data_IF_482002005898
#
_entry.id   IF_482002005898
#
_cell.length_a   1.000
_cell.length_b   1.000
_cell.length_c   1.000
_cell.angle_alpha   90.00
_cell.angle_beta   90.00
_cell.angle_gamma   90.00
#
_symmetry.space_group_name_H-M   'P 1'
#
loop_
_entity.id
_entity.type
_entity.pdbx_description
1 polymer ?
#
# COMPACT_ATOMS: atom_id res chain seq x y z
N UNK A 1 8.14 -15.13 -14.10
CA UNK A 1 8.17 -16.17 -13.09
C UNK A 1 7.19 -16.40 -12.25
N UNK A 2 7.14 -17.95 -12.00
CA UNK A 2 5.95 -18.73 -11.35
C UNK A 2 6.52 -18.45 -10.11
N UNK A 3 5.71 -18.06 -8.48
CA UNK A 3 5.54 -18.41 -7.53
C UNK A 3 4.50 -19.54 -7.09
N UNK A 4 4.83 -20.04 -6.22
CA UNK A 4 4.28 -21.28 -5.35
C UNK A 4 3.75 -20.82 -4.27
N UNK A 5 2.38 -20.25 -3.52
CA UNK A 5 2.31 -20.36 -2.15
C UNK A 5 1.35 -20.48 -1.82
N UNK A 6 1.10 -21.16 -0.35
CA UNK A 6 -0.21 -21.96 0.40
C UNK A 6 -0.85 -20.84 1.05
N UNK A 7 -2.19 -21.08 0.28
CA UNK A 7 -3.44 -20.35 0.75
C UNK A 7 -4.10 -20.52 1.59
N UNK A 8 -4.62 -20.33 2.83
CA UNK A 8 -5.83 -20.78 3.58
C UNK A 8 -7.07 -20.95 2.28
N UNK A 9 -7.63 -22.44 3.05
CA UNK A 9 -8.96 -22.69 1.83
C UNK A 9 -9.84 -21.66 1.79
N UNK A 10 -10.13 -21.06 2.80
CA UNK A 10 -11.46 -19.50 2.83
C UNK A 10 -11.05 -18.63 1.44
N UNK A 11 -9.73 -18.50 1.66
CA UNK A 11 -9.08 -17.35 0.60
C UNK A 11 -9.28 -17.79 -0.79
N UNK A 12 -8.59 -19.31 -0.86
CA UNK A 12 -8.91 -19.91 -2.04
C UNK A 12 -10.40 -20.05 -2.43
N UNK A 13 -11.27 -19.99 -1.63
CA UNK A 13 -12.74 -20.13 -2.27
C UNK A 13 -13.15 -18.72 -2.38
N UNK A 14 -12.87 -17.58 -1.94
CA UNK A 14 -13.10 -16.34 -2.37
C UNK A 14 -12.44 -15.80 -3.62
N UNK A 15 -11.08 -16.26 -4.18
CA UNK A 15 -10.65 -15.80 -5.46
C UNK A 15 -11.07 -16.89 -6.10
N UNK A 16 -11.64 -18.21 -6.25
CA UNK A 16 -12.62 -18.51 -7.00
C UNK A 16 -13.62 -17.98 -7.15
N UNK A 17 -14.50 -18.03 -6.85
CA UNK A 17 -15.72 -17.09 -6.83
C UNK A 17 -15.47 -15.92 -7.31
N UNK A 18 -14.70 -15.02 -6.87
CA UNK A 18 -14.59 -13.92 -7.80
C UNK A 18 -13.86 -13.80 -9.48
N UNK A 19 -12.74 -14.74 -9.25
CA UNK A 19 -12.49 -14.92 -10.89
C UNK A 19 -13.98 -15.42 -11.36
N UNK A 20 -14.56 -16.33 -11.23
CA UNK A 20 -15.57 -17.05 -11.78
C UNK A 20 -16.33 -15.67 -12.24
N UNK A 21 -16.67 -14.93 -11.08
CA UNK A 21 -18.43 -13.85 -11.84
C UNK A 21 -17.10 -12.66 -12.29
N UNK A 22 -16.20 -12.38 -13.01
CA UNK A 22 -15.17 -11.71 -13.51
C UNK A 22 -14.97 -12.26 -14.77
N UNK A 23 -14.76 -13.28 -14.96
CA UNK A 23 -14.32 -13.73 -15.76
C UNK A 23 -12.39 -13.72 -15.95
N UNK A 24 -12.06 -13.53 -15.12
CA UNK A 24 -10.38 -12.68 -14.36
C UNK A 24 -10.02 -13.92 -14.17
N UNK A 25 -8.50 -14.32 -13.72
CA UNK A 25 -8.04 -15.26 -13.41
C UNK A 25 -7.32 -15.64 -11.98
N UNK A 26 -7.14 -16.39 -11.10
CA UNK A 26 -7.38 -15.97 -9.69
C UNK A 26 -6.04 -16.08 -9.80
N UNK A 27 -4.42 -15.88 -10.59
CA UNK A 27 -3.56 -15.36 -10.68
C UNK A 27 -3.44 -13.75 -10.77
N UNK A 28 -4.43 -13.17 -11.60
CA UNK A 28 -4.78 -11.73 -11.63
C UNK A 28 -5.06 -11.29 -10.58
N UNK A 29 -5.74 -11.71 -9.82
CA UNK A 29 -6.22 -11.04 -8.60
C UNK A 29 -5.22 -11.25 -6.89
N UNK A 30 -4.16 -12.02 -7.52
CA UNK A 30 -3.09 -12.35 -6.41
C UNK A 30 -2.09 -11.39 -6.30
N UNK A 31 -1.85 -10.85 -8.16
CA UNK A 31 -1.01 -10.14 -8.14
C UNK A 31 -1.17 -8.68 -7.96
N UNK A 32 -2.85 -8.31 -8.45
CA UNK A 32 -3.16 -7.31 -8.12
C UNK A 32 -2.93 -7.24 -6.33
N UNK A 33 -3.17 -7.83 -5.61
CA UNK A 33 -3.83 -7.49 -4.14
C UNK A 33 -2.03 -7.39 -3.53
N UNK A 34 -1.43 -8.18 -4.44
CA UNK A 34 0.21 -8.19 -3.82
C UNK A 34 1.02 -7.01 -3.75
N UNK A 35 0.34 -6.23 -5.33
CA UNK A 35 1.00 -5.11 -5.74
C UNK A 35 0.34 -3.94 -4.60
N UNK A 36 -0.96 -3.84 -4.73
CA UNK A 36 -1.92 -3.11 -3.64
C UNK A 36 -1.18 -3.06 -2.44
N UNK A 37 -0.86 -4.24 -1.61
CA UNK A 37 -0.45 -4.14 -0.58
C UNK A 37 0.84 -3.60 -0.67
N UNK A 38 1.88 -4.31 -1.96
CA UNK A 38 3.26 -3.18 -1.55
C UNK A 38 3.18 -2.19 -1.41
N UNK A 39 2.97 -1.56 -2.36
CA UNK A 39 2.18 0.10 -2.23
C UNK A 39 2.27 0.69 -0.68
N UNK A 40 1.30 0.43 -0.13
CA UNK A 40 0.63 0.16 1.13
C UNK A 40 1.85 0.24 2.21
N UNK A 41 2.60 -1.24 2.41
CA UNK A 41 3.64 -1.66 3.19
C UNK A 41 5.05 -0.16 2.88
N UNK A 42 5.00 0.07 1.19
CA UNK A 42 6.18 0.74 0.66
C UNK A 42 5.57 1.95 1.76
N UNK A 43 4.91 2.92 1.66
CA UNK A 43 4.47 4.07 2.41
C UNK A 43 4.14 4.11 3.87
N UNK A 44 4.14 3.17 4.54
CA UNK A 44 4.56 2.69 5.80
C UNK A 44 5.83 2.86 6.01
N UNK A 45 6.73 2.24 5.65
CA UNK A 45 7.75 2.25 5.94
C UNK A 45 8.38 3.64 5.51
N UNK A 46 8.27 4.55 4.68
CA UNK A 46 9.06 5.20 4.08
C UNK A 46 8.47 6.49 5.12
N UNK A 47 7.20 6.42 6.28
CA UNK A 47 6.56 7.13 6.93
C UNK A 47 7.27 7.13 8.22
N UNK A 48 7.24 5.78 9.07
CA UNK A 48 8.14 5.23 10.01
C UNK A 48 9.55 5.58 10.36
N UNK A 49 10.13 5.76 9.12
CA UNK A 49 11.56 6.25 8.56
C UNK A 49 11.67 7.85 8.68
N UNK A 50 10.99 8.00 8.45
CA UNK A 50 10.47 9.62 8.77
C UNK A 50 10.22 10.14 10.04
N UNK A 51 9.37 9.68 10.90
CA UNK A 51 8.96 9.62 11.96
C UNK A 51 9.67 9.65 12.82
N UNK A 52 10.71 7.92 12.96
CA UNK A 52 12.20 8.43 13.57
C UNK A 52 13.22 9.10 13.18
N UNK A 53 13.24 9.97 12.16
CA UNK A 53 14.46 11.23 11.83
C UNK A 53 14.06 12.12 12.60
N UNK A 54 12.76 12.33 12.63
CA UNK A 54 11.86 13.61 13.46
C UNK A 54 11.99 13.39 15.00
N UNK A 55 11.60 11.99 15.46
CA UNK A 55 11.91 11.63 16.97
C UNK A 55 13.33 11.56 17.06
N UNK A 56 14.64 11.78 16.51
CA UNK A 56 16.00 11.74 16.42
C UNK A 56 16.46 13.07 16.54
N UNK A 57 15.73 13.99 16.06
CA UNK A 57 15.85 15.53 15.84
C UNK A 57 17.01 15.51 14.25
N UNK A 58 16.69 14.79 13.36
CA UNK A 58 17.49 14.68 12.09
C UNK A 58 16.53 14.76 11.09
N UNK A 59 15.20 14.94 11.30
CA UNK A 59 14.43 16.24 10.36
C UNK A 59 13.69 16.61 11.27
N UNK A 60 12.41 17.79 10.58
CA UNK A 60 12.36 19.10 11.01
C UNK A 60 10.73 19.04 10.61
N UNK A 61 9.52 19.26 11.40
CA UNK A 61 8.03 19.54 10.87
C UNK A 61 8.34 20.56 10.54
N UNK A 62 7.18 21.26 9.22
CA UNK A 62 6.55 22.17 8.99
C UNK A 62 5.50 22.65 9.21
N UNK A 63 4.83 23.48 9.56
CA UNK A 63 3.46 23.58 9.73
C UNK A 63 2.29 23.72 8.23
N UNK A 64 1.24 22.79 8.57
CA UNK A 64 0.68 22.98 7.39
C UNK A 64 0.18 23.52 6.59
N UNK A 65 0.12 25.27 7.23
CA UNK A 65 0.04 26.35 6.71
C UNK A 65 0.87 26.73 5.73
N UNK A 66 2.55 26.71 6.28
CA UNK A 66 3.38 26.91 5.61
C UNK A 66 3.43 26.26 4.20
N UNK A 67 3.21 24.66 4.44
CA UNK A 67 3.55 23.67 3.11
C UNK A 67 2.01 24.58 2.27
N UNK A 68 0.82 24.78 2.75
CA UNK A 68 -0.56 25.09 1.91
C UNK A 68 -0.41 26.30 1.05
N UNK A 69 0.50 27.39 1.80
CA UNK A 69 1.06 28.68 1.36
C UNK A 69 1.77 28.42 0.42
N UNK A 70 3.10 27.16 0.30
CA UNK A 70 4.35 27.15 -0.42
C UNK A 70 3.95 26.61 -1.66
N UNK A 71 2.62 25.91 -1.77
CA UNK A 71 1.90 25.04 -2.94
C UNK A 71 0.47 25.61 -3.34
N UNK A 72 0.47 27.07 -2.94
CA UNK A 72 -0.87 27.78 -3.49
C UNK A 72 -2.26 27.19 -3.09
N UNK A 73 -2.16 26.24 -2.10
CA UNK A 73 -3.38 25.78 -2.02
C UNK A 73 -4.00 26.02 -0.76
N UNK A 74 -3.51 27.63 -0.12
CA UNK A 74 -4.42 28.35 0.40
C UNK A 74 -6.31 28.47 0.23
N UNK A 75 -7.23 27.78 0.37
CA UNK A 75 -8.15 28.35 0.08
C UNK A 75 -9.09 27.74 1.36
#
# INVERSE_FOLDING_TARGET
MALSIRLPSDVEGRLKSLAARTGRTKSFYITEAITEHLEDLEDLYLAERELEAIRSGKSQTVPLEEVMKRYGMEG
#
